data_IF_722245693206
#
_entry.id   IF_722245693206
#
_cell.length_a   1.000
_cell.length_b   1.000
_cell.length_c   1.000
_cell.angle_alpha   90.00
_cell.angle_beta   90.00
_cell.angle_gamma   90.00
#
_symmetry.space_group_name_H-M   'P 1'
#
loop_
_entity.id
_entity.type
_entity.pdbx_description
1 polymer ?
#
# COMPACT_ATOMS: atom_id res chain seq x y z
N UNK A 1 12.51 23.57 24.19
CA UNK A 1 13.57 22.30 23.20
C UNK A 1 13.29 21.52 23.74
N UNK A 2 12.54 20.26 23.44
CA UNK A 2 12.89 19.14 23.49
C UNK A 2 13.64 18.19 23.06
N UNK A 3 14.58 17.89 23.58
CA UNK A 3 15.35 16.93 23.33
C UNK A 3 14.92 15.68 23.13
N UNK A 4 14.78 14.49 22.26
CA UNK A 4 14.47 13.33 22.28
C UNK A 4 15.74 12.24 22.40
N UNK A 5 15.91 12.13 23.34
CA UNK A 5 17.36 11.20 23.36
C UNK A 5 16.57 9.94 22.69
N UNK A 6 17.45 9.17 21.76
CA UNK A 6 17.24 8.41 20.82
C UNK A 6 17.96 7.26 21.56
N UNK A 7 16.41 6.60 21.73
CA UNK A 7 17.00 4.80 22.08
C UNK A 7 17.54 4.08 21.20
N UNK A 8 18.67 3.20 21.25
CA UNK A 8 19.18 2.51 19.91
C UNK A 8 17.76 2.18 19.36
N UNK A 9 17.75 2.17 18.41
CA UNK A 9 16.81 1.44 17.78
C UNK A 9 17.34 0.03 17.41
N UNK A 10 16.17 -1.07 17.75
CA UNK A 10 16.29 -2.21 18.08
C UNK A 10 16.70 -2.45 16.62
N UNK A 11 17.15 -3.53 16.09
CA UNK A 11 17.71 -3.51 14.66
C UNK A 11 16.70 -5.01 14.78
N UNK A 12 15.72 -5.04 14.75
CA UNK A 12 14.54 -6.17 14.59
C UNK A 12 14.68 -6.53 13.11
N UNK A 13 15.18 -8.27 12.76
CA UNK A 13 15.67 -8.51 11.52
C UNK A 13 14.15 -9.00 11.09
N UNK A 14 13.83 -7.97 10.49
CA UNK A 14 12.77 -7.80 9.46
C UNK A 14 12.80 -8.97 8.44
N UNK A 15 12.40 -10.58 8.84
CA UNK A 15 12.13 -11.52 7.82
C UNK A 15 10.76 -11.72 7.54
N UNK A 16 10.95 -11.15 6.24
CA UNK A 16 9.41 -11.55 5.75
C UNK A 16 8.74 -12.60 5.79
N UNK A 17 7.25 -12.57 5.89
CA UNK A 17 6.80 -13.86 5.84
C UNK A 17 6.77 -14.34 4.66
N UNK A 18 7.40 -15.39 4.71
CA UNK A 18 7.83 -16.23 3.11
C UNK A 18 6.24 -17.02 2.54
N UNK A 19 5.07 -17.16 3.47
CA UNK A 19 4.26 -17.18 2.88
C UNK A 19 3.69 -16.58 1.43
N UNK A 20 3.67 -17.28 0.16
CA UNK A 20 2.80 -16.18 -0.78
C UNK A 20 1.30 -15.72 -0.16
N UNK A 21 1.05 -14.58 -0.47
CA UNK A 21 0.01 -13.69 -0.46
C UNK A 21 -0.85 -14.65 -2.01
N UNK A 22 -1.33 -15.93 -1.54
CA UNK A 22 -2.02 -16.38 -2.93
C UNK A 22 -2.77 -15.53 -3.49
N UNK A 23 -2.86 -15.37 -4.73
CA UNK A 23 -3.66 -14.77 -5.44
C UNK A 23 -4.83 -15.24 -5.09
N UNK A 24 -5.86 -14.44 -5.14
CA UNK A 24 -7.65 -14.70 -5.23
C UNK A 24 -7.68 -15.17 -6.18
N UNK A 25 -7.78 -16.21 -6.99
CA UNK A 25 -7.80 -17.04 -8.17
C UNK A 25 -9.30 -16.66 -8.93
N UNK A 26 -9.36 -15.90 -10.20
CA UNK A 26 -10.16 -16.14 -10.74
C UNK A 26 -10.37 -14.38 -11.53
N UNK A 27 -11.11 -14.17 -12.98
CA UNK A 27 -11.13 -13.30 -13.78
C UNK A 27 -11.71 -12.22 -12.66
N UNK A 28 -11.03 -11.39 -11.56
CA UNK A 28 -11.65 -10.20 -10.61
C UNK A 28 -11.06 -8.89 -11.36
N UNK A 29 -11.71 -8.44 -12.29
CA UNK A 29 -11.87 -7.49 -12.75
C UNK A 29 -12.90 -6.42 -12.34
N UNK A 30 -14.06 -7.11 -11.28
CA UNK A 30 -15.08 -5.80 -10.68
C UNK A 30 -15.26 -6.55 -9.07
N UNK A 31 -15.34 -6.42 -8.02
CA UNK A 31 -15.63 -7.28 -7.06
C UNK A 31 -16.48 -5.81 -6.16
N UNK A 32 -17.37 -6.35 -5.13
CA UNK A 32 -17.76 -5.24 -4.15
C UNK A 32 -17.25 -4.98 -3.34
N UNK A 33 -17.24 -2.73 -3.04
CA UNK A 33 -16.63 -3.31 -2.14
C UNK A 33 -16.69 -3.30 -0.49
N UNK A 34 -15.91 -3.63 0.29
CA UNK A 34 -16.10 -3.96 1.88
C UNK A 34 -16.77 -2.82 2.60
N UNK A 35 -17.42 -2.86 3.48
CA UNK A 35 -18.49 -1.88 4.31
C UNK A 35 -16.96 -0.84 4.72
N UNK A 36 -16.12 -0.74 5.40
CA UNK A 36 -14.51 -0.08 5.64
C UNK A 36 -14.45 0.78 4.28
N UNK A 37 -14.17 0.11 3.24
CA UNK A 37 -13.85 0.66 1.73
C UNK A 37 -14.83 1.74 1.50
N UNK A 38 -16.23 1.55 1.26
CA UNK A 38 -17.46 2.00 1.15
C UNK A 38 -17.25 3.35 1.81
N UNK A 39 -17.27 3.41 3.46
CA UNK A 39 -17.38 4.28 5.05
C UNK A 39 -15.85 5.49 4.47
N UNK A 40 -14.99 4.71 4.31
CA UNK A 40 -13.37 5.46 4.00
C UNK A 40 -13.89 6.31 2.91
N UNK A 41 -13.98 5.57 1.52
CA UNK A 41 -14.63 6.43 0.26
C UNK A 41 -15.37 7.55 0.45
N UNK A 42 -16.67 7.68 1.30
CA UNK A 42 -18.09 8.23 1.54
C UNK A 42 -17.20 9.43 2.00
N UNK A 43 -16.69 9.61 3.63
CA UNK A 43 -15.80 10.35 4.11
C UNK A 43 -14.72 11.45 3.28
N UNK A 44 -14.15 10.50 2.53
CA UNK A 44 -13.32 11.48 1.30
C UNK A 44 -14.15 12.37 0.48
N UNK A 45 -15.24 11.52 -0.07
CA UNK A 45 -16.00 12.55 -0.83
C UNK A 45 -16.60 13.63 -0.02
N UNK A 46 -17.27 13.74 1.40
CA UNK A 46 -18.02 14.95 1.98
C UNK A 46 -17.18 15.67 2.98
N UNK A 47 -15.86 15.35 3.11
CA UNK A 47 -14.61 16.18 3.79
C UNK A 47 -14.29 17.31 3.27
N UNK A 48 -13.91 18.78 3.40
CA UNK A 48 -13.45 19.86 2.97
C UNK A 48 -12.12 19.37 3.70
N UNK A 49 -10.96 18.90 2.58
CA UNK A 49 -9.13 18.37 2.57
C UNK A 49 -9.36 16.64 3.41
N UNK A 50 -9.45 16.09 2.17
CA UNK A 50 -9.54 14.28 1.99
C UNK A 50 -8.06 13.53 2.35
N UNK A 51 -6.91 14.81 2.61
CA UNK A 51 -5.73 14.42 3.06
C UNK A 51 -5.94 13.89 4.81
N UNK A 52 -6.62 13.79 5.50
CA UNK A 52 -7.21 13.40 6.97
C UNK A 52 -6.65 12.30 6.49
N UNK A 53 -7.09 11.23 5.87
CA UNK A 53 -6.56 9.91 5.78
C UNK A 53 -5.69 9.10 5.15
N UNK A 54 -4.78 9.91 5.08
CA UNK A 54 -3.46 9.56 4.28
C UNK A 54 -2.34 9.19 5.43
N UNK A 55 -1.78 8.07 5.77
CA UNK A 55 -1.06 7.41 6.43
C UNK A 55 0.25 8.10 6.56
N UNK A 56 0.80 8.87 6.98
CA UNK A 56 2.43 9.31 6.71
C UNK A 56 3.58 8.51 7.68
N UNK A 57 4.60 8.02 7.14
CA UNK A 57 5.48 7.66 7.96
C UNK A 57 7.22 8.26 7.54
N UNK A 58 7.83 8.28 8.23
CA UNK A 58 9.36 8.45 7.85
C UNK A 58 10.33 7.30 7.98
N UNK A 59 11.05 6.84 7.25
CA UNK A 59 11.78 6.08 7.76
C UNK A 59 13.43 6.55 7.89
N UNK A 60 14.37 6.09 8.57
CA UNK A 60 15.94 6.84 8.79
C UNK A 60 16.05 5.16 8.32
N UNK A 61 17.20 5.42 7.38
CA UNK A 61 17.59 4.27 6.85
C UNK A 61 19.05 4.59 6.87
N UNK A 62 20.08 3.66 7.62
CA UNK A 62 21.58 4.03 8.11
C UNK A 62 22.57 3.31 6.94
N UNK A 63 23.39 3.78 6.96
CA UNK A 63 24.55 3.18 5.70
C UNK A 63 24.15 3.48 4.19
N UNK A 64 24.65 3.00 2.66
CA UNK A 64 24.69 3.32 1.87
C UNK A 64 23.02 2.51 1.40
N UNK A 65 22.56 3.35 0.87
CA UNK A 65 21.34 3.08 -0.02
C UNK A 65 21.49 2.78 -1.92
N UNK A 66 21.37 1.52 -1.95
CA UNK A 66 21.20 2.09 -3.48
C UNK A 66 19.41 2.08 -3.83
N UNK A 67 19.78 3.30 -4.66
CA UNK A 67 18.36 4.09 -5.27
C UNK A 67 17.83 3.15 -6.36
N UNK A 68 18.23 2.42 -6.84
CA UNK A 68 17.91 1.04 -7.90
C UNK A 68 17.19 0.15 -7.34
N UNK A 69 18.07 -0.16 -6.16
CA UNK A 69 17.24 -1.87 -5.47
C UNK A 69 16.58 -1.41 -4.43
N UNK A 70 16.47 0.02 -4.29
CA UNK A 70 14.74 0.68 -3.16
C UNK A 70 13.74 0.71 -4.05
N UNK A 71 14.11 1.44 -5.17
CA UNK A 71 12.75 1.24 -6.03
C UNK A 71 12.48 -0.50 -6.45
N UNK A 72 12.75 -0.89 -6.80
CA UNK A 72 12.79 -2.19 -7.30
C UNK A 72 12.08 -2.72 -5.70
N UNK A 73 11.94 -3.11 -4.75
CA UNK A 73 12.10 -3.30 -3.80
C UNK A 73 9.92 -2.85 -3.70
N UNK A 74 10.43 -1.14 -3.41
CA UNK A 74 8.90 -0.84 -3.48
C UNK A 74 7.92 -1.43 -4.73
N UNK A 75 9.20 -1.46 -6.03
CA UNK A 75 7.90 -1.93 -6.98
C UNK A 75 7.64 -3.17 -6.79
N UNK A 76 8.23 -4.27 -6.44
CA UNK A 76 8.01 -5.74 -6.07
C UNK A 76 7.16 -5.69 -4.90
N UNK A 77 7.24 -4.67 -4.20
CA UNK A 77 5.99 -4.55 -3.30
C UNK A 77 4.63 -4.51 -3.21
N UNK A 78 4.12 -3.28 -4.02
CA UNK A 78 3.58 -2.93 -5.09
C UNK A 78 2.96 -4.09 -5.75
N UNK A 79 3.38 -4.88 -6.58
CA UNK A 79 3.20 -6.06 -7.72
C UNK A 79 2.67 -6.99 -6.57
N UNK A 80 3.05 -7.48 -5.59
CA UNK A 80 2.86 -8.54 -4.27
C UNK A 80 1.31 -8.02 -3.68
N UNK A 81 1.36 -6.80 -3.97
CA UNK A 81 -0.46 -6.83 -2.88
C UNK A 81 -1.35 -6.13 -3.74
N UNK A 82 -2.03 -7.00 -3.42
CA UNK A 82 -3.31 -6.69 -4.78
C UNK A 82 -4.14 -5.18 -3.90
N UNK A 83 -4.00 -4.86 -2.57
CA UNK A 83 -4.69 -4.13 -1.85
C UNK A 83 -4.36 -2.31 -2.26
N UNK A 84 -2.49 -2.70 -2.51
CA UNK A 84 -1.80 -1.37 -3.41
C UNK A 84 -1.69 -1.06 -4.36
N UNK A 85 -3.12 -2.13 -5.55
CA UNK A 85 -2.62 -1.70 -6.84
C UNK A 85 -4.60 -1.69 -7.07
N UNK A 86 -5.17 -1.57 -5.81
CA UNK A 86 -6.65 -1.82 -5.58
C UNK A 86 -7.10 -0.39 -5.84
N UNK A 87 -8.18 -0.07 -7.05
CA UNK A 87 -8.86 1.34 -7.01
C UNK A 87 -10.45 1.12 -6.80
N UNK A 88 -10.98 2.16 -6.04
CA UNK A 88 -12.12 2.17 -5.68
C UNK A 88 -13.32 3.06 -6.93
N UNK A 89 -14.13 2.28 -7.45
CA UNK A 89 -14.68 3.20 -8.62
C UNK A 89 -16.27 3.24 -8.58
N UNK A 90 -17.08 4.33 -8.63
CA UNK A 90 -18.45 4.03 -8.25
C UNK A 90 -19.33 4.25 -10.03
N UNK A 91 -19.89 3.16 -9.89
CA UNK A 91 -20.71 3.84 -10.91
C UNK A 91 -22.25 3.54 -10.67
N UNK A 92 -22.79 4.98 -10.81
CA UNK A 92 -24.45 5.24 -11.13
C UNK A 92 -24.83 4.84 -9.27
N UNK A 93 -23.93 4.63 -8.28
CA UNK A 93 -24.34 4.40 -6.76
C UNK A 93 -23.36 3.11 -6.73
N UNK A 94 -23.32 2.05 -7.16
CA UNK A 94 -22.50 0.58 -6.99
C UNK A 94 -20.61 1.15 -6.74
N UNK A 95 -20.55 0.82 -5.62
CA UNK A 95 -18.86 1.48 -5.21
C UNK A 95 -18.27 -0.39 -5.38
N UNK A 96 -17.53 0.12 -6.50
CA UNK A 96 -16.83 -1.24 -6.62
C UNK A 96 -15.44 -1.26 -6.29
N UNK A 97 -14.46 -2.24 -6.17
CA UNK A 97 -13.49 -2.67 -5.81
C UNK A 97 -12.61 -3.29 -7.28
N UNK A 98 -11.33 -2.63 -7.88
CA UNK A 98 -11.04 -2.59 -9.24
C UNK A 98 -9.54 -3.46 -8.88
N UNK A 99 -9.57 -4.56 -8.78
CA UNK A 99 -7.72 -4.54 -8.74
C UNK A 99 -6.94 -4.52 -10.42
N UNK A 100 -5.61 -3.36 -10.18
CA UNK A 100 -5.01 -3.29 -11.75
C UNK A 100 -4.22 -4.69 -11.41
N UNK A 101 -3.49 -4.94 -12.51
CA UNK A 101 -2.81 -6.39 -13.00
C UNK A 101 -1.51 -6.21 -12.18
N UNK A 102 -1.09 -7.69 -11.67
CA UNK A 102 0.55 -7.52 -11.45
C UNK A 102 1.60 -7.03 -13.01
N UNK A 103 1.99 -5.99 -12.75
CA UNK A 103 3.07 -5.95 -13.83
C UNK A 103 4.48 -6.58 -13.09
N UNK A 104 5.24 -7.31 -13.66
CA UNK A 104 6.15 -7.84 -13.07
C UNK A 104 7.39 -6.67 -13.64
N UNK A 105 8.31 -6.09 -12.79
CA UNK A 105 9.44 -5.23 -13.43
C UNK A 105 10.33 -5.57 -13.89
N UNK A 106 10.47 -5.93 -14.95
CA UNK A 106 11.42 -6.27 -15.84
C UNK A 106 12.68 -5.42 -15.47
N UNK A 107 13.59 -6.31 -14.98
CA UNK A 107 14.92 -5.88 -14.75
C UNK A 107 15.85 -5.24 -15.58
N UNK A 108 16.32 -4.13 -16.20
CA UNK A 108 17.04 -3.84 -16.78
C UNK A 108 18.64 -3.26 -16.09
#
# INVERSE_FOLDING_TARGET
>A
MLRLKGSPAETVPITPPRRPIAPLDGPRHRLPATAGQRRLWMLDQIIPNPEVYNVFFLLRLAGRIDPVAARDALRETVARHEALRTRLVNDGGELSQIVAPRVRSTSS
#
